data_IF_493590934584
#
_entry.id   IF_493590934584
#
_cell.length_a   1.000
_cell.length_b   1.000
_cell.length_c   1.000
_cell.angle_alpha   90.00
_cell.angle_beta   90.00
_cell.angle_gamma   90.00
#
_symmetry.space_group_name_H-M   'P 1'
#
loop_
_entity.id
_entity.type
_entity.pdbx_description
1 polymer ?
#
# COMPACT_ATOMS: atom_id res chain seq x y z
N UNK A 1 32.22 -6.07 -29.64
CA UNK A 1 32.20 -6.85 -29.15
C UNK A 1 30.93 -7.58 -29.99
N UNK A 2 31.45 -8.65 -31.19
CA UNK A 2 30.20 -9.09 -31.54
C UNK A 2 30.98 -10.39 -32.62
N UNK A 3 30.32 -11.71 -32.71
CA UNK A 3 31.16 -12.74 -32.92
C UNK A 3 29.90 -12.93 -33.88
N UNK A 4 31.16 -13.01 -35.37
CA UNK A 4 30.38 -13.33 -36.69
C UNK A 4 30.14 -14.83 -37.11
N UNK A 5 28.69 -14.18 -37.44
CA UNK A 5 28.16 -15.89 -38.22
C UNK A 5 29.18 -16.85 -39.41
N UNK A 6 29.80 -17.96 -39.12
CA UNK A 6 30.26 -18.57 -40.20
C UNK A 6 29.51 -18.02 -41.34
N UNK A 7 30.39 -17.61 -42.57
CA UNK A 7 29.97 -17.73 -44.04
C UNK A 7 29.82 -18.94 -44.43
N UNK A 8 28.46 -19.07 -45.15
CA UNK A 8 28.29 -20.69 -46.04
C UNK A 8 28.94 -20.22 -47.48
N UNK A 9 29.77 -21.01 -48.13
CA UNK A 9 30.09 -21.16 -48.93
C UNK A 9 29.29 -21.57 -49.86
N UNK A 10 29.30 -20.63 -50.80
CA UNK A 10 28.44 -20.82 -52.44
C UNK A 10 29.50 -21.85 -53.51
N UNK A 11 28.53 -22.45 -53.80
CA UNK A 11 29.19 -23.04 -55.44
C UNK A 11 29.01 -24.63 -55.60
N UNK A 12 27.90 -25.66 -55.14
CA UNK A 12 27.94 -26.84 -55.64
C UNK A 12 27.08 -26.60 -56.99
N UNK A 13 27.43 -27.12 -57.81
CA UNK A 13 27.58 -27.38 -59.37
C UNK A 13 26.44 -28.79 -59.39
N UNK A 14 24.76 -28.45 -59.46
CA UNK A 14 24.10 -29.24 -59.50
C UNK A 14 24.05 -30.55 -60.89
N UNK A 15 24.52 -31.78 -60.57
CA UNK A 15 24.85 -32.70 -61.23
C UNK A 15 23.18 -33.81 -60.81
N UNK A 16 22.38 -34.07 -61.46
CA UNK A 16 21.57 -35.13 -61.06
C UNK A 16 21.70 -36.04 -60.94
N UNK A 17 22.09 -36.67 -59.31
CA UNK A 17 22.03 -37.54 -58.93
C UNK A 17 20.66 -38.34 -58.15
N UNK A 18 20.65 -39.55 -59.60
CA UNK A 18 18.99 -40.29 -59.55
C UNK A 18 18.85 -41.21 -58.43
N UNK A 19 18.70 -40.50 -57.18
CA UNK A 19 18.01 -40.85 -55.69
C UNK A 19 17.09 -40.74 -55.43
N UNK A 20 16.04 -40.88 -55.13
CA UNK A 20 15.16 -40.01 -54.11
C UNK A 20 15.81 -40.05 -52.75
N UNK A 21 15.65 -38.56 -52.55
CA UNK A 21 16.34 -37.97 -51.24
C UNK A 21 15.20 -36.78 -51.23
N UNK A 22 14.32 -37.58 -49.62
CA UNK A 22 13.20 -36.39 -49.73
C UNK A 22 12.45 -37.19 -48.59
N UNK A 23 12.68 -36.84 -47.58
CA UNK A 23 11.77 -36.25 -46.29
C UNK A 23 12.86 -35.73 -45.14
N UNK A 24 12.41 -34.14 -45.59
CA UNK A 24 12.76 -32.88 -44.68
C UNK A 24 12.13 -33.20 -43.01
N UNK A 25 12.10 -33.80 -42.34
CA UNK A 25 11.47 -33.95 -40.89
C UNK A 25 10.92 -33.02 -40.57
N UNK A 26 10.01 -32.32 -40.50
CA UNK A 26 9.66 -30.75 -39.99
C UNK A 26 8.88 -31.15 -38.64
N UNK A 27 9.08 -31.29 -37.15
CA UNK A 27 7.95 -31.13 -36.65
C UNK A 27 7.12 -29.91 -35.84
N UNK A 28 5.60 -30.08 -36.08
CA UNK A 28 4.77 -29.34 -36.24
C UNK A 28 4.17 -29.21 -34.34
N UNK A 29 5.03 -29.13 -33.23
CA UNK A 29 4.06 -28.82 -32.05
C UNK A 29 2.97 -28.17 -31.90
N UNK A 30 1.92 -28.57 -31.82
CA UNK A 30 0.49 -28.06 -31.00
C UNK A 30 1.02 -27.46 -29.64
N UNK A 31 0.20 -26.34 -30.02
CA UNK A 31 0.25 -25.44 -28.52
C UNK A 31 0.19 -26.25 -27.14
N UNK A 32 -0.27 -27.48 -27.36
CA UNK A 32 -0.53 -28.53 -26.10
C UNK A 32 0.65 -29.25 -25.49
N UNK A 33 1.14 -29.70 -26.59
CA UNK A 33 2.70 -30.53 -26.44
C UNK A 33 3.63 -29.70 -26.40
N UNK A 34 3.44 -28.67 -26.68
CA UNK A 34 5.06 -27.76 -26.13
C UNK A 34 5.11 -27.48 -24.90
N UNK A 35 3.29 -26.97 -24.13
CA UNK A 35 2.94 -26.98 -22.93
C UNK A 35 3.41 -27.88 -21.97
N UNK A 36 3.11 -29.18 -22.09
CA UNK A 36 3.41 -30.41 -21.52
C UNK A 36 5.31 -30.83 -21.58
N UNK A 37 5.56 -30.38 -22.68
CA UNK A 37 7.40 -30.56 -22.44
C UNK A 37 8.40 -29.62 -21.68
N UNK A 38 7.33 -28.43 -21.44
CA UNK A 38 7.51 -27.22 -20.33
C UNK A 38 7.47 -27.24 -18.90
N UNK A 39 6.23 -28.81 -18.97
CA UNK A 39 6.08 -28.79 -17.73
C UNK A 39 5.82 -29.86 -17.04
N UNK A 40 6.47 -30.76 -17.80
CA UNK A 40 6.77 -32.40 -17.40
C UNK A 40 7.61 -32.54 -15.87
N UNK A 41 8.53 -31.40 -15.43
CA UNK A 41 9.42 -31.27 -14.27
C UNK A 41 8.79 -30.56 -13.19
N UNK A 42 7.67 -29.79 -13.90
CA UNK A 42 6.83 -28.68 -12.98
C UNK A 42 5.38 -29.19 -12.41
N UNK A 43 5.38 -30.15 -11.88
CA UNK A 43 4.26 -30.60 -10.84
C UNK A 43 3.82 -29.34 -9.99
N UNK A 44 2.88 -28.80 -9.95
CA UNK A 44 2.28 -27.70 -9.23
C UNK A 44 2.32 -27.73 -7.76
N UNK A 45 3.08 -27.90 -6.78
CA UNK A 45 2.74 -28.29 -5.58
C UNK A 45 1.33 -27.90 -5.32
N UNK A 46 1.07 -29.05 -4.36
CA UNK A 46 -0.38 -28.59 -3.82
C UNK A 46 -0.71 -27.64 -3.29
N UNK A 47 -1.67 -26.65 -3.79
CA UNK A 47 -2.35 -25.71 -3.57
C UNK A 47 -3.38 -25.50 -2.63
N UNK A 48 -2.77 -26.16 -1.62
CA UNK A 48 -3.31 -26.32 0.28
C UNK A 48 -3.08 -24.54 0.22
N UNK A 49 -4.60 -24.22 -0.31
CA UNK A 49 -4.91 -22.64 0.77
C UNK A 49 -3.53 -21.72 0.73
N UNK A 50 -3.56 -20.81 -0.41
CA UNK A 50 -3.79 -20.13 -0.35
C UNK A 50 -4.63 -18.88 0.26
N UNK A 51 -4.87 -19.10 2.00
CA UNK A 51 -5.76 -17.69 2.16
C UNK A 51 -5.28 -16.80 2.17
N UNK A 52 -5.76 -16.06 0.91
CA UNK A 52 -5.93 -14.43 1.32
C UNK A 52 -6.23 -14.14 2.10
N UNK A 53 -5.30 -13.77 2.75
CA UNK A 53 -5.59 -13.09 4.41
C UNK A 53 -5.54 -11.91 4.32
N UNK A 54 -6.79 -11.01 3.61
CA UNK A 54 -6.84 -10.05 3.19
C UNK A 54 -5.77 -9.00 3.82
N UNK A 55 -4.23 -9.03 3.73
CA UNK A 55 -3.76 -7.55 4.21
C UNK A 55 -4.72 -6.36 3.87
N UNK A 56 -5.11 -5.89 4.94
CA UNK A 56 -5.68 -4.70 5.19
C UNK A 56 -4.27 -3.34 5.01
N UNK A 57 -4.34 -3.48 3.66
CA UNK A 57 -3.23 -1.72 3.67
C UNK A 57 -3.53 -0.84 4.04
N UNK A 58 -3.50 -0.18 4.97
CA UNK A 58 -4.03 1.13 5.49
C UNK A 58 -2.98 2.12 5.16
N UNK A 59 -3.46 2.82 4.11
CA UNK A 59 -2.88 3.81 3.50
C UNK A 59 -2.87 5.14 4.80
N UNK A 60 -1.96 5.61 5.26
CA UNK A 60 -2.34 6.93 5.70
C UNK A 60 -3.23 8.18 4.60
N UNK A 61 -4.09 8.87 5.22
CA UNK A 61 -4.47 10.09 4.31
C UNK A 61 -4.54 11.49 5.47
N UNK A 62 -4.08 12.44 5.11
CA UNK A 62 -4.55 13.46 5.63
C UNK A 62 -5.53 14.02 5.91
N UNK A 63 -5.76 14.51 7.24
CA UNK A 63 -7.18 14.43 7.62
C UNK A 63 -7.50 15.97 7.83
N UNK A 64 -6.71 16.64 7.02
CA UNK A 64 -7.18 18.24 6.53
C UNK A 64 -7.30 19.20 7.75
N UNK A 65 -7.16 18.69 9.18
CA UNK A 65 -7.52 19.65 10.61
C UNK A 65 -6.33 19.83 10.66
N UNK A 66 -6.02 21.22 11.23
CA UNK A 66 -4.30 21.73 12.10
C UNK A 66 -4.98 22.13 13.71
N UNK A 67 -3.74 22.39 14.09
CA UNK A 67 -3.87 22.83 15.60
C UNK A 67 -4.37 24.41 16.01
N UNK A 68 -3.94 24.76 14.62
CA UNK A 68 -3.93 26.28 14.68
C UNK A 68 -4.22 26.96 13.43
N UNK A 69 -5.44 28.21 13.10
CA UNK A 69 -5.55 28.51 11.92
C UNK A 69 -6.91 28.83 11.69
N UNK A 70 -7.11 28.68 10.29
CA UNK A 70 -8.81 29.11 10.06
C UNK A 70 -9.62 28.30 11.20
N UNK A 71 -10.57 28.64 11.70
CA UNK A 71 -11.50 27.62 12.19
C UNK A 71 -12.42 26.81 12.00
N UNK A 72 -12.48 27.14 10.44
CA UNK A 72 -12.69 25.55 9.57
C UNK A 72 -12.08 24.56 9.31
N UNK A 73 -10.64 24.76 9.72
CA UNK A 73 -9.60 23.68 9.84
C UNK A 73 -8.90 23.48 11.11
N UNK A 74 -9.74 23.81 11.55
CA UNK A 74 -9.05 23.36 13.32
C UNK A 74 -9.87 22.15 13.63
N UNK A 75 -9.11 21.09 14.42
CA UNK A 75 -9.61 19.95 15.17
C UNK A 75 -9.93 20.41 16.55
N UNK A 76 -11.50 20.20 16.40
CA UNK A 76 -12.34 20.50 17.28
C UNK A 76 -11.90 19.16 18.47
N UNK A 77 -12.04 17.80 18.59
CA UNK A 77 -11.87 17.03 19.38
C UNK A 77 -10.35 17.26 20.09
N UNK A 78 -9.14 17.66 19.48
CA UNK A 78 -7.53 17.88 20.23
C UNK A 78 -7.87 18.82 20.60
N UNK A 79 -8.60 20.21 20.18
CA UNK A 79 -8.69 21.47 20.95
C UNK A 79 -9.44 21.08 22.17
N UNK A 80 -10.43 20.57 22.19
CA UNK A 80 -11.69 20.27 23.37
C UNK A 80 -10.36 19.16 24.57
N UNK A 81 -9.96 18.08 24.21
CA UNK A 81 -9.45 17.34 25.27
C UNK A 81 -7.53 18.06 25.60
N UNK A 82 -6.94 18.86 24.93
CA UNK A 82 -6.11 19.84 25.55
C UNK A 82 -6.66 20.81 26.74
N UNK A 83 -7.73 21.85 26.18
CA UNK A 83 -8.40 22.34 27.02
C UNK A 83 -8.49 21.89 27.96
N UNK A 84 -9.08 20.25 28.20
CA UNK A 84 -9.96 19.91 29.47
C UNK A 84 -8.49 19.12 30.37
N UNK A 85 -7.58 18.86 29.63
CA UNK A 85 -6.38 18.30 30.22
C UNK A 85 -5.41 20.08 31.00
N UNK A 86 -5.80 21.04 30.57
CA UNK A 86 -5.21 22.11 31.24
C UNK A 86 -6.01 22.57 32.38
N UNK A 87 -7.24 22.44 32.41
CA UNK A 87 -8.22 22.42 33.41
C UNK A 87 -7.76 21.20 34.73
N UNK A 88 -7.38 20.35 34.20
CA UNK A 88 -7.02 19.01 34.97
C UNK A 88 -5.75 19.79 36.09
N UNK A 89 -4.39 19.59 34.79
CA UNK A 89 -3.71 20.48 35.29
C UNK A 89 -3.24 21.71 35.89
N UNK A 90 -4.14 22.86 35.83
CA UNK A 90 -3.91 23.99 36.32
C UNK A 90 -5.05 24.18 37.54
N UNK A 91 -5.55 22.51 37.77
CA UNK A 91 -6.42 22.97 38.82
C UNK A 91 -7.60 24.12 39.39
N UNK A 92 -8.07 24.48 37.57
CA UNK A 92 -8.76 25.51 37.62
C UNK A 92 -9.93 25.26 38.32
N UNK A 93 -11.08 26.30 39.16
CA UNK A 93 -11.49 25.79 39.81
C UNK A 93 -13.22 25.98 39.04
N UNK A 94 -14.10 24.96 39.73
CA UNK A 94 -15.43 25.01 39.49
C UNK A 94 -15.99 26.29 39.12
N UNK A 95 -16.72 26.10 38.66
CA UNK A 95 -18.15 27.29 38.21
C UNK A 95 -18.69 27.61 39.59
N UNK A 96 -19.16 26.44 40.31
CA UNK A 96 -19.45 26.32 41.75
C UNK A 96 -19.22 27.07 42.84
N UNK A 97 -17.30 26.29 42.68
CA UNK A 97 -16.22 27.51 43.74
C UNK A 97 -16.53 28.85 43.42
N UNK A 98 -15.93 29.44 42.25
CA UNK A 98 -16.29 30.71 41.95
C UNK A 98 -17.33 31.81 42.65
N UNK A 99 -18.43 31.49 41.86
CA UNK A 99 -19.72 31.62 42.49
C UNK A 99 -19.89 31.19 44.31
N UNK A 100 -19.80 30.47 44.76
CA UNK A 100 -19.52 30.74 46.36
C UNK A 100 -18.47 31.87 46.68
N UNK A 101 -17.45 31.66 45.91
CA UNK A 101 -16.13 33.14 46.22
C UNK A 101 -16.57 34.26 45.97
N UNK A 102 -17.28 35.05 45.20
CA UNK A 102 -18.07 35.54 44.45
C UNK A 102 -19.13 36.38 45.31
N UNK A 103 -20.11 35.62 45.99
CA UNK A 103 -21.11 35.74 47.13
C UNK A 103 -20.57 36.11 48.35
N UNK A 104 -19.39 35.33 48.22
CA UNK A 104 -18.53 35.61 49.87
C UNK A 104 -18.11 37.27 49.76
N UNK A 105 -17.13 37.22 48.75
CA UNK A 105 -16.91 38.89 48.38
C UNK A 105 -17.91 39.91 48.39
N UNK A 106 -19.80 39.55 47.74
CA UNK A 106 -20.36 40.30 47.87
C UNK A 106 -20.52 40.61 48.95
N UNK A 107 -20.89 40.00 50.16
CA UNK A 107 -20.78 40.00 51.63
C UNK A 107 -20.17 40.65 52.15
N UNK A 108 -18.77 40.33 52.06
CA UNK A 108 -18.10 41.49 52.66
C UNK A 108 -18.09 42.74 52.19
N UNK A 109 -18.17 42.96 50.86
CA UNK A 109 -17.93 44.48 50.27
C UNK A 109 -19.86 45.44 50.85
N UNK A 110 -20.36 44.25 51.19
CA UNK A 110 -21.76 44.95 51.62
C UNK A 110 -21.88 45.43 52.96
N UNK A 111 -20.64 44.66 53.92
CA UNK A 111 -20.42 44.43 55.58
C UNK A 111 -20.12 45.88 55.83
N UNK A 112 -20.38 46.97 56.01
CA UNK A 112 -19.84 48.20 56.86
C UNK A 112 -19.30 48.21 57.93
N UNK A 113 -17.69 48.62 57.18
CA UNK A 113 -16.21 48.47 58.44
C UNK A 113 -16.59 48.42 60.12
#
# INVERSE_FOLDING_TARGET
>A
DLIPKPGGGGGGASSPGNKASEDDFRFVLSREEVLDLFFEDLELPDMVKLNLKEILAFKPRRAGFAATGSPTNINVGRTMRNSHGRRIALRRPKQVELDAILEEIASLEEAPY
#
